data_IF_649534964152
#
_entry.id   IF_649534964152
#
_cell.length_a   1.000
_cell.length_b   1.000
_cell.length_c   1.000
_cell.angle_alpha   90.00
_cell.angle_beta   90.00
_cell.angle_gamma   90.00
#
_symmetry.space_group_name_H-M   'P 1'
#
loop_
_entity.id
_entity.type
_entity.pdbx_description
1 polymer ?
#
# COMPACT_ATOMS: atom_id res chain seq x y z
N UNK A 1 12.62 -7.88 33.70
CA UNK A 1 12.64 -7.67 34.98
C UNK A 1 13.84 -6.55 35.31
N UNK A 2 13.85 -5.72 36.87
CA UNK A 2 14.01 -4.56 37.09
C UNK A 2 15.92 -5.05 37.23
N UNK A 3 16.74 -4.45 36.72
CA UNK A 3 17.99 -4.57 37.45
C UNK A 3 18.60 -3.89 37.51
N UNK A 4 18.27 -2.66 37.54
CA UNK A 4 18.92 -1.27 37.65
C UNK A 4 18.11 -0.84 38.25
N UNK A 5 18.86 0.11 39.71
CA UNK A 5 17.90 1.47 40.38
C UNK A 5 18.60 2.55 40.09
N UNK A 6 18.19 3.34 39.35
CA UNK A 6 18.70 4.37 39.33
C UNK A 6 17.96 6.08 40.43
N UNK A 7 18.29 6.33 40.89
CA UNK A 7 17.99 7.71 41.73
C UNK A 7 17.76 8.77 41.50
N UNK A 8 16.23 9.25 41.50
CA UNK A 8 15.80 10.44 40.77
C UNK A 8 15.83 11.16 41.85
N UNK A 9 16.92 12.53 41.27
CA UNK A 9 17.17 13.59 42.15
C UNK A 9 16.28 14.79 42.18
N UNK A 10 15.36 14.88 41.39
CA UNK A 10 14.35 15.86 41.37
C UNK A 10 13.11 15.68 42.19
N UNK A 11 12.98 13.91 42.81
CA UNK A 11 11.85 13.49 43.55
C UNK A 11 12.89 12.90 44.75
N UNK A 12 13.87 13.10 44.87
CA UNK A 12 14.86 12.48 46.14
C UNK A 12 13.91 10.58 46.35
N UNK A 13 13.61 9.96 45.31
CA UNK A 13 13.68 8.68 45.49
C UNK A 13 13.93 7.71 44.06
N UNK A 14 14.28 6.82 44.49
CA UNK A 14 15.18 5.97 43.68
C UNK A 14 13.82 5.14 42.79
N UNK A 15 13.88 4.91 41.07
CA UNK A 15 13.62 4.50 40.69
C UNK A 15 13.93 3.44 40.00
N UNK A 16 12.77 2.58 39.29
CA UNK A 16 13.28 1.45 39.11
C UNK A 16 13.34 1.41 37.50
N UNK A 17 14.03 1.02 36.40
CA UNK A 17 13.93 0.88 35.52
C UNK A 17 14.01 -0.32 34.75
N UNK A 18 13.06 -0.87 33.92
CA UNK A 18 13.47 -2.30 32.87
C UNK A 18 14.49 -2.29 32.07
N UNK A 19 15.68 -3.05 32.29
CA UNK A 19 16.58 -3.58 31.12
C UNK A 19 16.15 -4.54 30.12
N UNK A 20 16.17 -4.31 28.99
CA UNK A 20 16.15 -5.10 27.61
C UNK A 20 17.66 -5.47 27.20
N UNK A 21 16.75 -7.37 26.77
CA UNK A 21 18.13 -7.77 26.36
C UNK A 21 18.29 -7.50 24.65
N UNK A 22 17.11 -6.63 24.08
CA UNK A 22 17.31 -6.73 22.74
C UNK A 22 16.20 -5.36 22.54
N UNK A 23 17.07 -4.72 21.48
CA UNK A 23 16.07 -3.55 21.15
C UNK A 23 14.91 -3.77 21.03
N UNK A 24 14.39 -5.29 20.03
CA UNK A 24 13.25 -5.58 20.06
C UNK A 24 12.17 -6.09 21.13
N UNK A 25 13.20 -6.05 22.34
CA UNK A 25 12.13 -6.56 23.77
C UNK A 25 11.61 -5.32 24.23
N UNK A 26 12.80 -4.28 23.94
CA UNK A 26 12.05 -2.75 24.47
C UNK A 26 10.94 -2.04 23.49
N UNK A 27 11.44 -2.37 21.98
CA UNK A 27 10.23 -1.80 21.08
C UNK A 27 8.68 -2.70 21.65
N UNK A 28 8.72 -4.32 21.67
CA UNK A 28 7.61 -4.65 21.82
C UNK A 28 7.36 -4.18 23.44
N UNK A 29 7.70 -4.01 24.18
CA UNK A 29 7.04 -3.37 25.79
C UNK A 29 6.50 -2.15 25.53
N UNK A 30 7.65 -1.41 25.10
CA UNK A 30 6.58 -0.16 24.80
C UNK A 30 5.77 -0.30 23.90
N UNK A 31 5.87 -0.66 22.63
CA UNK A 31 4.41 -0.76 22.23
C UNK A 31 3.28 -1.67 22.61
N UNK A 32 3.63 -3.18 23.57
CA UNK A 32 2.64 -3.47 24.41
C UNK A 32 1.92 -2.86 25.65
N UNK A 33 2.98 -2.70 26.55
CA UNK A 33 2.28 -1.73 27.66
C UNK A 33 1.97 -0.48 27.65
N UNK A 34 2.49 0.82 26.79
CA UNK A 34 2.14 1.73 26.87
C UNK A 34 1.05 2.00 25.78
N UNK A 35 1.11 1.41 24.50
CA UNK A 35 0.00 1.69 23.82
C UNK A 35 -1.30 1.01 24.95
N UNK A 36 -1.45 -0.15 25.15
CA UNK A 36 -2.01 -0.67 25.46
C UNK A 36 -2.95 -0.63 27.09
N UNK A 37 -1.73 0.63 27.84
CA UNK A 37 -2.46 0.94 29.08
C UNK A 37 -3.48 1.83 29.07
N UNK A 38 -4.21 1.90 29.39
CA UNK A 38 -5.91 2.91 29.77
C UNK A 38 -5.56 4.20 30.15
N UNK A 39 -4.23 4.50 31.21
CA UNK A 39 -3.82 5.84 30.82
C UNK A 39 -3.53 6.53 30.30
N UNK A 40 -3.02 6.56 28.56
CA UNK A 40 -2.39 6.45 27.46
C UNK A 40 -3.61 6.35 26.44
N UNK A 41 -4.79 5.40 26.76
CA UNK A 41 -5.62 5.68 25.43
C UNK A 41 -6.11 6.80 24.85
N UNK A 42 -5.90 7.91 25.59
CA UNK A 42 -6.34 9.19 24.52
C UNK A 42 -5.19 9.31 23.61
N UNK A 43 -3.94 9.26 24.09
CA UNK A 43 -3.01 9.80 23.27
C UNK A 43 -2.98 8.72 21.87
N UNK A 44 -2.95 7.98 21.83
CA UNK A 44 -3.09 7.02 20.97
C UNK A 44 -4.03 7.22 19.96
N UNK A 45 -5.58 7.50 20.67
CA UNK A 45 -6.44 8.00 19.64
C UNK A 45 -6.09 9.38 18.83
N UNK A 46 -5.59 10.14 19.83
CA UNK A 46 -4.89 11.15 19.14
C UNK A 46 -3.77 11.28 17.93
N UNK A 47 -3.54 9.73 17.89
CA UNK A 47 -2.47 9.90 17.13
C UNK A 47 -2.85 9.27 15.84
N UNK A 48 -3.66 8.32 16.10
CA UNK A 48 -4.64 7.49 15.17
C UNK A 48 -5.65 8.53 14.69
N UNK A 49 -6.33 9.93 14.95
CA UNK A 49 -6.76 10.96 14.80
C UNK A 49 -5.75 11.71 13.78
N UNK A 50 -4.78 12.22 13.89
CA UNK A 50 -4.27 13.18 13.59
C UNK A 50 -3.69 12.57 12.23
N UNK A 51 -2.87 11.17 11.73
CA UNK A 51 -2.28 10.20 10.63
C UNK A 51 -3.68 10.78 9.88
N UNK A 52 -5.07 10.06 10.74
CA UNK A 52 -5.92 10.09 9.42
C UNK A 52 -6.96 11.79 8.82
N UNK A 53 -6.15 12.42 9.45
CA UNK A 53 -6.28 13.63 9.11
C UNK A 53 -4.67 14.59 8.34
N UNK A 54 -4.36 13.29 8.13
CA UNK A 54 -2.86 14.10 7.08
C UNK A 54 -1.79 14.44 7.44
N UNK A 55 -1.96 14.55 8.73
CA UNK A 55 -0.65 14.42 9.32
C UNK A 55 0.55 13.23 8.86
N UNK A 56 2.03 13.87 8.86
CA UNK A 56 2.62 12.54 8.35
C UNK A 56 3.36 11.70 9.94
N UNK A 57 3.73 10.55 9.80
CA UNK A 57 4.06 9.56 10.92
C UNK A 57 5.13 10.00 11.92
N UNK A 58 6.02 10.65 11.52
CA UNK A 58 6.95 11.17 12.36
C UNK A 58 6.10 12.39 13.17
N UNK A 59 5.47 13.51 12.68
CA UNK A 59 4.89 14.22 12.82
C UNK A 59 3.81 14.04 14.20
N UNK A 60 2.81 12.93 13.61
CA UNK A 60 1.85 12.01 14.61
C UNK A 60 2.74 11.61 15.98
N UNK A 61 3.61 10.83 15.40
CA UNK A 61 4.33 10.25 16.55
C UNK A 61 5.35 10.86 17.84
N UNK A 62 5.99 12.21 17.73
CA UNK A 62 5.83 13.14 17.75
C UNK A 62 5.24 13.95 19.23
N UNK A 63 4.12 13.91 18.45
CA UNK A 63 2.87 14.41 19.47
C UNK A 63 2.20 13.22 20.16
N UNK A 64 2.43 12.63 19.95
CA UNK A 64 1.97 11.03 20.80
C UNK A 64 2.92 11.09 21.96
N UNK A 65 3.89 10.96 21.77
CA UNK A 65 4.74 11.30 23.08
C UNK A 65 4.77 12.56 24.08
N UNK A 66 4.48 13.65 23.67
CA UNK A 66 3.95 14.53 23.95
C UNK A 66 2.84 14.29 24.80
N UNK A 67 1.52 13.60 24.59
CA UNK A 67 0.85 13.56 25.01
C UNK A 67 0.59 12.70 26.42
N UNK A 68 1.72 11.64 25.86
CA UNK A 68 1.77 10.51 27.15
C UNK A 68 3.00 11.06 27.97
N UNK A 69 3.58 11.84 27.97
CA UNK A 69 4.69 12.78 29.03
C UNK A 69 3.73 14.03 29.77
N UNK A 70 2.66 14.33 28.88
CA UNK A 70 1.69 14.90 29.94
C UNK A 70 0.72 14.58 30.36
N UNK A 71 0.37 13.04 29.99
CA UNK A 71 -0.44 12.28 31.13
C UNK A 71 0.21 12.19 32.20
N UNK A 72 1.80 12.60 32.40
CA UNK A 72 1.94 12.44 33.65
C UNK A 72 3.08 10.92 33.57
N UNK A 73 3.58 10.26 32.30
CA UNK A 73 4.42 8.87 32.38
C UNK A 73 6.00 9.79 32.55
N UNK A 74 6.27 10.82 32.71
CA UNK A 74 7.61 11.26 33.19
C UNK A 74 7.41 12.80 34.27
N UNK A 75 8.48 13.43 34.84
CA UNK A 75 8.73 14.49 35.74
C UNK A 75 9.00 15.63 34.97
N UNK A 76 9.11 15.58 33.50
CA UNK A 76 10.02 16.85 32.72
C UNK A 76 9.00 17.25 31.78
N UNK A 77 7.99 16.73 31.33
CA UNK A 77 6.72 17.61 30.92
C UNK A 77 7.18 16.79 29.00
N UNK A 78 6.08 16.89 28.70
CA UNK A 78 5.95 16.73 26.98
C UNK A 78 6.76 17.37 26.37
N UNK A 79 7.01 18.56 26.44
CA UNK A 79 7.98 19.46 25.52
C UNK A 79 9.87 18.46 25.40
N UNK A 80 10.01 18.39 27.17
CA UNK A 80 11.16 17.83 27.06
C UNK A 80 11.62 16.46 26.27
N UNK A 81 9.94 15.72 26.80
CA UNK A 81 10.40 13.93 25.91
C UNK A 81 10.42 14.65 24.61
N UNK A 82 9.32 15.22 24.13
CA UNK A 82 9.72 15.05 22.57
C UNK A 82 10.94 15.68 21.95
N UNK A 83 11.59 16.19 22.51
CA UNK A 83 12.35 16.76 22.09
C UNK A 83 13.81 16.14 21.99
N UNK A 84 14.17 14.95 23.45
CA UNK A 84 14.91 13.89 23.44
C UNK A 84 14.41 12.70 22.30
N UNK A 85 13.32 12.17 23.01
CA UNK A 85 13.06 10.81 22.03
C UNK A 85 12.20 10.91 20.70
N UNK A 86 12.34 12.94 20.54
CA UNK A 86 12.26 12.55 18.87
C UNK A 86 13.18 12.57 18.23
N UNK A 87 14.33 13.16 18.82
CA UNK A 87 15.78 13.08 17.97
C UNK A 87 16.07 11.57 17.93
N UNK A 88 15.61 10.42 18.86
CA UNK A 88 15.89 8.86 18.62
C UNK A 88 15.27 8.46 17.52
N UNK A 89 14.05 8.96 17.30
CA UNK A 89 12.51 8.81 16.39
C UNK A 89 13.65 9.09 14.86
N UNK A 90 14.22 10.29 15.06
CA UNK A 90 14.51 10.93 13.83
C UNK A 90 15.96 10.07 13.39
N UNK A 91 16.63 9.60 14.62
CA UNK A 91 17.97 9.17 14.04
C UNK A 91 18.04 8.09 13.77
N UNK A 92 16.93 7.26 14.05
CA UNK A 92 16.74 5.62 14.10
C UNK A 92 15.44 5.48 13.35
N UNK A 93 14.83 6.35 12.23
CA UNK A 93 13.79 6.25 11.54
C UNK A 93 12.72 5.39 12.13
N UNK A 94 12.27 5.52 13.48
CA UNK A 94 11.67 4.32 13.90
C UNK A 94 10.31 4.57 13.28
N UNK A 95 9.57 5.64 13.01
CA UNK A 95 8.13 5.32 12.31
C UNK A 95 7.91 4.65 11.21
N UNK A 96 9.32 3.98 10.86
CA UNK A 96 8.89 2.94 9.90
C UNK A 96 8.64 1.38 10.40
N UNK A 97 8.32 1.66 11.85
CA UNK A 97 7.99 0.07 12.15
C UNK A 97 6.20 0.26 12.30
N UNK A 98 6.28 1.39 12.26
CA UNK A 98 4.13 2.20 12.65
C UNK A 98 3.58 1.36 11.03
N UNK A 99 4.66 1.84 10.34
CA UNK A 99 4.25 1.61 8.79
C UNK A 99 3.79 -0.41 8.44
N UNK A 100 2.65 -0.21 7.91
CA UNK A 100 2.27 -1.85 7.41
C UNK A 100 3.27 -2.75 6.65
N UNK A 101 3.99 -1.64 5.97
CA UNK A 101 4.99 -2.53 5.31
C UNK A 101 6.11 -1.89 5.14
N UNK A 102 7.14 -2.13 5.92
CA UNK A 102 8.74 -1.63 5.95
C UNK A 102 9.48 -1.24 5.21
N UNK A 103 9.44 -2.00 3.94
CA UNK A 103 10.08 -1.68 2.29
C UNK A 103 9.38 -0.83 1.45
N UNK A 104 8.45 0.11 1.95
CA UNK A 104 7.94 1.20 1.18
C UNK A 104 7.99 2.63 2.01
N UNK A 105 8.54 2.62 2.93
CA UNK A 105 9.33 3.73 3.51
C UNK A 105 10.04 4.47 2.49
N UNK A 106 9.57 5.88 2.16
CA UNK A 106 10.83 6.78 1.30
C UNK A 106 10.44 6.04 -0.31
N UNK A 107 9.73 5.34 -0.40
CA UNK A 107 9.56 4.49 -1.77
C UNK A 107 8.52 6.15 -2.48
N UNK A 108 8.72 6.17 -4.23
CA UNK A 108 7.88 6.78 -4.62
C UNK A 108 6.65 6.62 -4.02
N UNK A 109 5.95 5.53 -4.46
CA UNK A 109 4.31 5.10 -4.69
C UNK A 109 4.28 4.96 -2.64
N UNK A 110 4.52 5.16 -2.17
CA UNK A 110 4.55 5.20 -0.84
C UNK A 110 3.17 5.74 0.08
N UNK A 111 2.90 7.02 -0.40
CA UNK A 111 1.44 7.04 -0.34
C UNK A 111 0.07 6.43 -0.93
N UNK A 112 0.33 5.90 -2.05
CA UNK A 112 -0.36 5.34 -3.15
C UNK A 112 -0.63 3.87 -2.54
N UNK A 113 0.25 3.37 -1.93
CA UNK A 113 0.36 1.91 -1.08
C UNK A 113 -0.30 1.91 0.14
N UNK A 114 0.28 2.70 0.76
CA UNK A 114 -0.64 2.55 1.87
C UNK A 114 -2.15 3.14 2.01
N UNK A 115 -2.43 3.96 1.28
CA UNK A 115 -3.63 4.06 1.29
C UNK A 115 -4.62 2.94 0.56
N UNK A 116 -4.26 2.14 -0.56
CA UNK A 116 -5.00 0.96 -0.92
C UNK A 116 -4.53 0.03 0.15
N UNK A 117 -3.72 -0.25 0.88
CA UNK A 117 -3.67 -1.07 2.11
C UNK A 117 -4.59 -0.72 3.24
N UNK A 118 -5.03 0.89 3.25
CA UNK A 118 -5.66 0.77 4.51
C UNK A 118 -7.11 0.81 3.81
N UNK A 119 -7.92 0.93 2.47
CA UNK A 119 -8.94 0.43 2.13
C UNK A 119 -8.82 -1.28 1.97
N UNK A 120 -7.75 -1.74 2.19
CA UNK A 120 -8.05 -3.21 2.01
C UNK A 120 -8.04 -4.00 0.62
N UNK A 121 -7.28 -3.21 -0.23
CA UNK A 121 -7.79 -3.43 -1.49
C UNK A 121 -6.45 -4.11 -1.90
N UNK A 122 -5.34 -3.96 -1.37
CA UNK A 122 -3.94 -4.72 -1.56
C UNK A 122 -3.33 -4.77 -0.13
N UNK A 123 -2.46 -6.37 -0.49
CA UNK A 123 -2.03 -6.62 0.65
C UNK A 123 -0.25 -6.98 0.95
N UNK A 124 0.24 -6.99 1.35
CA UNK A 124 1.82 -7.45 2.04
C UNK A 124 1.92 -8.63 2.09
N UNK A 125 2.82 -9.30 2.30
CA UNK A 125 3.52 -10.65 2.48
C UNK A 125 3.76 -10.54 3.96
N UNK A 126 4.03 -12.19 4.57
CA UNK A 126 3.95 -12.79 5.62
C UNK A 126 5.15 -11.80 6.55
N UNK A 127 5.99 -11.68 5.90
CA UNK A 127 7.17 -11.01 6.33
C UNK A 127 7.46 -9.74 6.59
N UNK A 128 6.08 -8.77 6.28
CA UNK A 128 5.59 -7.53 6.85
C UNK A 128 6.53 -6.64 5.50
N UNK A 129 6.28 -7.14 4.56
CA UNK A 129 7.09 -6.21 3.03
C UNK A 129 6.03 -6.22 2.17
N UNK A 130 5.87 -5.01 1.04
CA UNK A 130 5.13 -5.14 0.04
C UNK A 130 6.22 -5.58 -0.78
N UNK A 131 7.02 -5.31 -1.33
CA UNK A 131 7.81 -5.67 -2.79
C UNK A 131 7.30 -4.80 -3.82
N UNK A 132 7.75 -3.20 -3.34
CA UNK A 132 6.71 -2.81 -4.65
C UNK A 132 7.41 -2.76 -5.55
N UNK A 133 8.62 -3.26 -5.97
CA UNK A 133 9.48 -2.92 -7.14
C UNK A 133 8.98 -4.47 -7.70
N UNK A 134 8.86 -5.13 -7.48
CA UNK A 134 8.65 -6.71 -7.57
C UNK A 134 7.38 -6.39 -9.01
N UNK A 135 7.72 -7.42 -10.21
CA UNK A 135 6.42 -7.47 -11.29
C UNK A 135 5.10 -8.18 -10.44
N UNK A 136 4.01 -7.95 -10.99
CA UNK A 136 2.90 -8.22 -10.34
C UNK A 136 2.36 -9.18 -11.11
N UNK A 137 1.95 -10.68 -10.66
CA UNK A 137 1.64 -11.23 -11.03
C UNK A 137 0.10 -11.54 -11.56
N UNK A 138 -0.35 -12.09 -13.03
CA UNK A 138 -2.00 -12.07 -13.35
C UNK A 138 -3.33 -12.04 -12.48
N UNK A 139 -2.82 -13.21 -11.54
CA UNK A 139 -3.94 -13.87 -10.38
C UNK A 139 -3.92 -12.37 -8.96
N UNK A 140 -2.24 -11.80 -8.53
CA UNK A 140 -2.37 -10.74 -7.84
C UNK A 140 -2.87 -9.40 -8.44
N UNK A 141 -3.15 -9.66 -9.66
CA UNK A 141 -3.47 -7.81 -10.31
C UNK A 141 -4.73 -8.16 -10.35
N UNK A 142 -5.41 -9.51 -10.77
CA UNK A 142 -6.86 -9.70 -10.66
C UNK A 142 -7.93 -9.40 -9.28
N UNK A 143 -6.96 -10.05 -8.35
CA UNK A 143 -7.63 -9.45 -6.87
C UNK A 143 -7.36 -8.13 -6.48
N UNK A 144 -6.47 -7.19 -7.13
CA UNK A 144 -6.45 -5.80 -6.46
C UNK A 144 -7.80 -4.87 -7.51
N UNK A 145 -7.50 -5.47 -8.80
CA UNK A 145 -8.65 -4.99 -9.35
C UNK A 145 -10.01 -5.82 -9.29
N UNK A 146 -10.42 -6.33 -8.49
CA UNK A 146 -11.70 -6.88 -8.17
C UNK A 146 -11.96 -6.38 -6.92
N UNK A 147 -11.19 -6.15 -6.27
CA UNK A 147 -11.55 -5.71 -4.74
C UNK A 147 -11.82 -4.07 -4.73
N UNK A 148 -11.01 -3.75 -5.81
CA UNK A 148 -11.43 -1.85 -6.29
C UNK A 148 -12.94 -1.53 -6.99
N UNK A 149 -12.73 -2.68 -8.33
CA UNK A 149 -13.99 -2.18 -8.17
C UNK A 149 -15.93 -3.52 -7.93
N UNK A 150 -15.21 -3.63 -6.61
CA UNK A 150 -16.23 -4.67 -5.27
C UNK A 150 -17.01 -5.43 -6.74
N UNK A 151 -16.55 -6.12 -7.78
CA UNK A 151 -17.11 -7.23 -8.13
C UNK A 151 -17.86 -8.09 -7.81
N UNK A 152 -18.81 -8.36 -7.68
CA UNK A 152 -19.95 -9.68 -7.25
C UNK A 152 -19.90 -10.93 -8.52
N UNK A 153 -20.17 -11.80 -7.96
CA UNK A 153 -20.34 -12.89 -8.70
C UNK A 153 -21.58 -12.70 -9.97
N UNK A 154 -21.30 -13.34 -11.44
CA UNK A 154 -23.12 -13.44 -12.09
C UNK A 154 -22.92 -15.35 -12.00
N UNK A 155 -23.88 -15.18 -12.82
CA UNK A 155 -24.09 -16.38 -13.62
C UNK A 155 -23.21 -17.29 -14.27
N UNK A 156 -22.59 -16.65 -15.33
CA UNK A 156 -21.66 -17.20 -16.52
C UNK A 156 -20.56 -18.14 -15.54
N UNK A 157 -20.65 -19.41 -16.43
CA UNK A 157 -20.02 -20.35 -15.95
C UNK A 157 -18.42 -20.50 -16.55
N UNK A 158 -17.20 -19.76 -16.27
CA UNK A 158 -16.33 -19.64 -16.40
C UNK A 158 -14.96 -20.70 -15.61
N UNK A 159 -14.52 -21.36 -16.69
CA UNK A 159 -12.93 -21.84 -15.80
C UNK A 159 -11.87 -21.69 -17.07
N UNK A 160 -10.56 -21.98 -15.72
CA UNK A 160 -9.27 -22.49 -16.81
C UNK A 160 -8.77 -23.21 -15.99
N UNK A 161 -7.70 -24.50 -17.16
CA UNK A 161 -7.33 -25.22 -17.18
C UNK A 161 -6.13 -25.51 -15.56
N UNK A 162 -5.51 -23.99 -15.57
CA UNK A 162 -4.26 -23.80 -14.76
C UNK A 162 -5.01 -22.92 -13.43
N UNK A 163 -6.04 -23.03 -13.21
CA UNK A 163 -6.83 -22.46 -12.01
C UNK A 163 -8.20 -23.25 -11.39
N UNK A 164 -7.64 -24.29 -10.43
CA UNK A 164 -8.84 -25.19 -9.79
C UNK A 164 -9.52 -24.52 -8.73
N UNK A 165 -10.51 -25.45 -8.09
CA UNK A 165 -11.06 -24.57 -6.51
C UNK A 165 -9.84 -24.54 -6.15
N UNK A 166 -9.07 -25.62 -5.86
CA UNK A 166 -7.87 -25.51 -4.72
C UNK A 166 -7.34 -24.01 -4.60
N UNK A 167 -7.10 -23.31 -6.31
CA UNK A 167 -6.48 -22.42 -6.21
C UNK A 167 -6.67 -21.13 -5.60
N UNK A 168 -5.65 -20.70 -4.82
CA UNK A 168 -6.14 -19.28 -3.83
C UNK A 168 -6.93 -17.62 -4.75
N UNK A 169 -6.60 -17.90 -5.68
CA UNK A 169 -7.33 -17.03 -7.40
C UNK A 169 -8.01 -17.44 -7.88
N UNK A 170 -8.60 -18.46 -7.51
CA UNK A 170 -9.79 -19.64 -8.02
C UNK A 170 -11.21 -18.52 -8.15
N UNK A 171 -11.63 -17.84 -7.38
CA UNK A 171 -12.61 -17.08 -6.81
C UNK A 171 -12.41 -15.37 -7.86
N UNK A 172 -11.52 -15.06 -7.11
CA UNK A 172 -10.93 -13.82 -7.97
C UNK A 172 -10.52 -13.42 -9.33
N UNK A 173 -10.09 -14.81 -10.29
CA UNK A 173 -10.02 -14.91 -10.98
C UNK A 173 -11.19 -15.56 -12.33
N UNK A 174 -12.42 -16.11 -11.60
CA UNK A 174 -13.72 -16.29 -12.01
C UNK A 174 -14.47 -14.75 -11.92
N UNK A 175 -14.40 -13.77 -11.10
CA UNK A 175 -15.33 -12.57 -11.05
C UNK A 175 -14.60 -11.95 -11.86
N UNK A 176 -13.37 -11.86 -12.65
CA UNK A 176 -12.61 -10.82 -13.49
C UNK A 176 -13.12 -11.31 -14.84
N UNK A 177 -13.12 -12.25 -14.94
CA UNK A 177 -12.90 -12.83 -16.30
C UNK A 177 -14.87 -13.10 -16.57
N UNK A 178 -15.56 -13.42 -15.48
CA UNK A 178 -17.20 -12.77 -15.82
C UNK A 178 -17.58 -11.37 -16.11
N UNK A 179 -16.86 -10.78 -15.78
CA UNK A 179 -17.01 -9.55 -16.09
C UNK A 179 -16.49 -8.68 -17.25
N UNK A 180 -15.64 -10.06 -17.62
CA UNK A 180 -14.69 -9.63 -19.12
C UNK A 180 -13.73 -8.27 -19.05
N UNK A 181 -13.09 -8.37 -18.10
CA UNK A 181 -12.03 -7.58 -17.41
C UNK A 181 -10.56 -8.21 -17.91
N UNK A 182 -10.58 -9.64 -17.49
CA UNK A 182 -9.23 -10.08 -17.66
C UNK A 182 -9.25 -11.36 -18.23
N UNK A 183 -9.31 -11.85 -19.16
CA UNK A 183 -9.61 -13.02 -19.47
C UNK A 183 -7.89 -13.50 -20.06
N UNK A 184 -8.41 -15.22 -20.33
CA UNK A 184 -7.51 -15.69 -20.57
C UNK A 184 -6.78 -16.06 -21.60
N UNK A 185 -5.51 -16.63 -22.33
CA UNK A 185 -4.47 -16.72 -22.72
C UNK A 185 -4.99 -16.85 -24.52
N UNK A 186 -6.57 -17.31 -24.60
CA UNK A 186 -6.86 -18.35 -25.74
C UNK A 186 -6.74 -19.94 -25.65
N UNK A 187 -5.70 -20.47 -25.17
CA UNK A 187 -5.91 -21.88 -24.74
C UNK A 187 -6.32 -22.17 -23.56
N UNK A 188 -7.16 -21.74 -23.16
CA UNK A 188 -7.94 -22.59 -22.07
C UNK A 188 -7.10 -21.77 -20.73
N UNK A 189 -6.06 -21.32 -20.92
CA UNK A 189 -5.47 -21.06 -19.33
C UNK A 189 -5.48 -19.53 -19.09
N UNK A 190 -5.45 -18.93 -17.85
CA UNK A 190 -5.45 -17.73 -17.07
C UNK A 190 -4.00 -17.57 -17.37
N UNK A 191 -3.22 -18.04 -16.85
CA UNK A 191 -1.55 -17.87 -16.62
C UNK A 191 -1.56 -17.18 -15.14
N UNK A 192 -2.11 -17.40 -14.39
CA UNK A 192 -1.89 -16.70 -12.59
C UNK A 192 -0.70 -16.58 -12.27
N UNK A 193 0.28 -16.70 -12.36
CA UNK A 193 2.14 -16.59 -12.18
C UNK A 193 2.80 -15.34 -13.21
N UNK A 194 2.21 -15.90 -14.36
CA UNK A 194 2.55 -15.02 -15.30
C UNK A 194 2.57 -13.78 -15.20
N UNK A 195 3.76 -12.67 -15.40
CA UNK A 195 3.47 -11.21 -15.16
C UNK A 195 2.52 -10.64 -16.01
N UNK A 196 2.22 -9.38 -15.23
CA UNK A 196 1.30 -8.50 -16.42
C UNK A 196 2.33 -7.31 -17.44
N UNK A 197 2.04 -7.04 -18.52
CA UNK A 197 2.87 -6.50 -19.17
C UNK A 197 1.72 -5.13 -18.85
N UNK A 198 2.83 -3.73 -19.26
CA UNK A 198 1.88 -2.81 -19.47
C UNK A 198 0.52 -2.72 -20.58
N UNK A 199 1.00 -3.11 -21.19
CA UNK A 199 0.02 -3.17 -22.89
C UNK A 199 -1.50 -3.77 -22.27
N UNK A 200 -0.70 -5.34 -21.39
CA UNK A 200 -1.80 -6.02 -20.98
C UNK A 200 -2.88 -5.03 -19.65
N UNK A 201 -1.82 -4.24 -19.00
CA UNK A 201 -2.52 -3.11 -17.81
C UNK A 201 -3.53 -2.10 -18.59
N UNK A 202 -3.18 -1.58 -19.78
CA UNK A 202 -3.70 -0.84 -20.21
C UNK A 202 -4.97 -1.78 -20.65
N UNK A 203 -5.20 -2.87 -21.33
CA UNK A 203 -6.15 -3.47 -22.34
C UNK A 203 -7.38 -3.60 -20.84
N UNK A 204 -6.56 -4.05 -19.98
CA UNK A 204 -7.59 -4.42 -18.44
C UNK A 204 -8.17 -3.26 -17.93
N UNK A 205 -7.65 -2.46 -17.46
CA UNK A 205 -8.41 -0.76 -17.32
C UNK A 205 -9.25 -0.46 -18.55
N UNK A 206 -9.42 -0.31 -19.88
CA UNK A 206 -10.04 -0.02 -21.05
C UNK A 206 -11.06 -0.91 -20.86
N UNK A 207 -11.00 -2.33 -20.37
CA UNK A 207 -12.60 -3.36 -20.29
C UNK A 207 -13.13 -3.28 -19.24
N UNK A 208 -12.20 -2.68 -18.46
CA UNK A 208 -13.24 -2.39 -17.00
C UNK A 208 -14.33 -0.82 -17.00
N UNK A 209 -14.69 -0.35 -18.41
CA UNK A 209 -15.38 0.57 -19.27
C UNK A 209 -15.47 1.97 -18.51
N UNK A 210 -14.41 2.14 -17.86
CA UNK A 210 -14.09 3.27 -16.99
C UNK A 210 -14.40 4.15 -18.31
N UNK A 211 -13.88 3.91 -19.12
CA UNK A 211 -13.86 5.71 -19.48
C UNK A 211 -14.36 4.89 -21.98
N UNK A 212 -15.85 5.31 -21.94
CA UNK A 212 -17.04 4.77 -23.33
C UNK A 212 -16.77 5.50 -24.88
N UNK A 213 -15.61 7.05 -24.34
CA UNK A 213 -15.62 7.36 -25.17
C UNK A 213 -14.49 6.60 -26.17
N UNK A 214 -15.08 6.26 -27.33
CA UNK A 214 -14.42 6.30 -28.41
C UNK A 214 -13.24 7.29 -28.75
N UNK A 215 -11.58 6.91 -29.25
CA UNK A 215 -10.83 7.78 -29.44
C UNK A 215 -11.38 7.55 -31.24
N UNK A 216 -11.54 9.11 -31.35
CA UNK A 216 -11.46 9.35 -33.14
C UNK A 216 -10.14 9.88 -33.11
N UNK A 217 -9.42 9.67 -33.87
CA UNK A 217 -8.38 10.17 -34.92
C UNK A 217 -7.24 10.94 -33.85
N UNK A 218 -6.80 9.82 -32.92
CA UNK A 218 -5.67 10.11 -32.38
C UNK A 218 -3.92 9.93 -33.20
N UNK A 219 -2.91 11.08 -32.81
CA UNK A 219 -1.82 11.31 -32.97
C UNK A 219 -1.32 9.90 -32.00
N UNK A 220 -0.62 9.17 -32.88
CA UNK A 220 0.21 8.26 -31.48
C UNK A 220 1.35 8.98 -30.62
N UNK A 221 0.99 8.52 -29.74
CA UNK A 221 1.33 9.36 -28.55
C UNK A 221 3.24 8.81 -28.52
N UNK A 222 3.51 7.41 -28.73
CA UNK A 222 4.68 6.41 -28.31
C UNK A 222 5.29 6.05 -29.34
N UNK A 223 6.38 6.11 -29.20
CA UNK A 223 7.07 5.44 -30.56
C UNK A 223 7.17 4.57 -31.17
N UNK A 224 7.17 3.42 -29.46
CA UNK A 224 7.06 1.89 -29.73
C UNK A 224 5.56 1.05 -29.52
N UNK A 225 4.64 1.83 -30.22
CA UNK A 225 3.12 1.93 -29.81
C UNK A 225 2.60 2.20 -31.39
N UNK A 226 2.66 1.42 -32.34
CA UNK A 226 1.75 1.82 -33.47
C UNK A 226 0.14 1.35 -33.99
N UNK A 227 -0.59 1.72 -34.35
CA UNK A 227 -1.39 1.75 -34.79
C UNK A 227 -1.98 0.49 -35.09
N UNK A 228 -1.15 -0.53 -35.21
CA UNK A 228 -1.58 -1.57 -35.43
C UNK A 228 -1.67 -2.35 -34.45
N UNK A 229 -0.99 -2.15 -33.47
CA UNK A 229 -0.51 -2.50 -32.17
C UNK A 229 -1.98 -3.14 -31.25
N UNK A 230 -2.15 -4.24 -30.83
CA UNK A 230 -3.34 -4.94 -30.24
C UNK A 230 -3.71 -4.25 -29.12
N UNK A 231 -3.43 -3.49 -28.64
CA UNK A 231 -3.45 -2.68 -27.27
C UNK A 231 -3.27 -0.61 -27.19
N UNK A 232 -3.51 -0.74 -28.77
CA UNK A 232 -3.12 0.58 -29.10
C UNK A 232 -4.29 1.06 -28.94
N UNK A 233 -5.52 1.19 -28.70
CA UNK A 233 -6.61 2.11 -28.50
C UNK A 233 -6.93 2.21 -26.89
N UNK A 234 -6.54 1.18 -26.31
CA UNK A 234 -6.22 0.90 -24.98
C UNK A 234 -5.45 2.15 -24.34
N UNK A 235 -4.06 1.82 -24.71
CA UNK A 235 -2.77 2.91 -24.80
C UNK A 235 -2.95 4.05 -24.90
N UNK A 236 -3.94 4.64 -25.88
CA UNK A 236 -4.12 5.64 -26.18
C UNK A 236 -5.00 6.61 -25.01
N UNK A 237 -6.00 5.39 -25.17
CA UNK A 237 -7.10 6.28 -24.45
C UNK A 237 -6.59 6.62 -23.06
N UNK A 238 -6.23 5.26 -22.34
CA UNK A 238 -5.69 5.59 -20.79
C UNK A 238 -4.54 6.33 -21.07
N UNK A 239 -3.60 7.05 -21.53
CA UNK A 239 -2.70 8.08 -21.97
C UNK A 239 -3.52 9.29 -21.72
N UNK A 240 -4.26 9.62 -22.72
CA UNK A 240 -5.87 10.61 -22.75
C UNK A 240 -5.85 10.84 -21.47
N UNK A 241 -6.77 10.24 -20.51
CA UNK A 241 -7.17 10.27 -19.15
C UNK A 241 -6.10 10.37 -18.44
N UNK A 242 -4.75 10.44 -18.55
CA UNK A 242 -3.66 10.50 -17.60
C UNK A 242 -3.12 9.28 -16.31
N UNK A 243 -4.39 8.24 -16.75
CA UNK A 243 -3.67 7.04 -16.30
C UNK A 243 -2.84 6.36 -15.99
N UNK A 244 -2.18 5.97 -17.48
CA UNK A 244 -0.96 5.24 -17.61
C UNK A 244 -0.01 6.78 -18.42
N UNK A 245 1.05 6.79 -18.35
CA UNK A 245 2.20 7.53 -18.57
C UNK A 245 3.84 7.12 -19.38
N UNK A 246 3.95 6.99 -20.44
CA UNK A 246 5.45 6.94 -21.22
C UNK A 246 6.39 6.80 -20.13
N UNK A 247 7.26 6.38 -20.60
CA UNK A 247 9.04 6.51 -20.12
C UNK A 247 9.42 8.15 -20.22
N UNK A 248 10.25 8.69 -20.52
CA UNK A 248 10.97 10.16 -20.26
C UNK A 248 11.65 10.07 -21.92
N UNK A 249 11.98 9.08 -22.61
CA UNK A 249 12.68 8.62 -24.00
C UNK A 249 11.24 8.69 -24.76
N UNK A 250 10.02 9.25 -24.89
CA UNK A 250 8.67 8.65 -25.69
C UNK A 250 8.64 7.44 -25.81
N UNK A 251 8.73 6.29 -25.03
CA UNK A 251 8.59 5.56 -25.09
C UNK A 251 6.96 4.71 -24.44
N UNK A 252 6.75 3.68 -24.41
CA UNK A 252 5.04 3.20 -23.42
C UNK A 252 5.95 2.03 -23.04
N UNK A 253 6.82 1.20 -23.52
CA UNK A 253 6.98 -0.08 -22.75
C UNK A 253 5.86 -1.43 -22.86
N UNK A 254 5.63 -1.47 -23.94
CA UNK A 254 4.18 -2.28 -23.97
C UNK A 254 4.21 -3.78 -23.10
N UNK A 255 5.97 -4.33 -23.59
CA UNK A 255 6.23 -5.22 -23.50
C UNK A 255 7.08 -5.61 -21.84
N UNK A 256 6.91 -4.28 -21.17
CA UNK A 256 7.59 -4.33 -19.83
C UNK A 256 6.67 -4.52 -18.98
N UNK A 257 7.38 -5.47 -17.77
CA UNK A 257 6.67 -6.05 -16.77
C UNK A 257 5.66 -4.82 -16.07
N UNK A 258 4.66 -4.64 -14.86
CA UNK A 258 4.01 -3.94 -14.33
C UNK A 258 4.52 -4.40 -13.06
N UNK A 259 5.23 -3.30 -12.23
CA UNK A 259 5.06 -3.27 -10.83
C UNK A 259 3.95 -3.62 -9.82
N UNK A 260 4.15 -3.95 -8.53
CA UNK A 260 3.49 -3.87 -7.50
C UNK A 260 2.64 -2.64 -7.12
N UNK A 261 4.06 -1.89 -7.19
CA UNK A 261 4.07 -0.30 -7.15
C UNK A 261 3.48 0.64 -7.76
N UNK A 262 3.41 0.45 -9.24
CA UNK A 262 2.95 1.16 -10.60
C UNK A 262 1.43 0.50 -10.77
N UNK A 263 0.81 -0.87 -9.94
CA UNK A 263 -0.60 -1.43 -10.19
C UNK A 263 -1.31 -0.14 -8.76
N UNK A 264 0.18 -0.26 -7.76
CA UNK A 264 -0.79 0.84 -6.86
C UNK A 264 -1.12 2.10 -7.25
N UNK A 265 -0.03 2.78 -7.96
CA UNK A 265 -0.83 4.25 -8.67
C UNK A 265 -1.25 4.27 -9.09
N UNK A 266 -1.42 3.00 -10.50
CA UNK A 266 -2.69 3.58 -11.58
C UNK A 266 -4.12 3.50 -10.44
N UNK A 267 -4.38 2.12 -9.84
CA UNK A 267 -5.84 1.84 -8.93
C UNK A 267 -5.68 3.91 -8.02
N UNK A 268 -4.90 4.09 -7.63
CA UNK A 268 -4.77 5.41 -6.92
C UNK A 268 -5.47 6.37 -7.44
N UNK A 269 -4.68 6.95 -8.59
CA UNK A 269 -5.56 7.73 -10.13
C UNK A 269 -6.92 7.55 -10.23
N UNK A 270 -7.13 5.99 -10.55
CA UNK A 270 -8.40 5.87 -10.99
C UNK A 270 -9.70 6.08 -9.83
N UNK A 271 -8.93 6.18 -8.51
CA UNK A 271 -9.57 6.04 -7.19
C UNK A 271 -10.12 7.76 -7.11
N UNK A 272 -8.85 8.38 -7.80
CA UNK A 272 -8.99 10.16 -7.26
C UNK A 272 -9.78 10.73 -8.11
N UNK A 273 -10.03 10.18 -9.42
CA UNK A 273 -11.14 10.38 -10.66
C UNK A 273 -12.47 9.93 -9.81
N UNK A 274 -12.80 9.49 -8.96
CA UNK A 274 -14.34 9.31 -8.64
C UNK A 274 -14.57 7.58 -9.26
N UNK A 275 -13.79 7.31 -9.84
CA UNK A 275 -14.16 5.63 -11.02
C UNK A 275 -14.06 4.29 -9.66
N UNK A 276 -13.99 4.61 -8.19
CA UNK A 276 -14.65 3.32 -7.79
C UNK A 276 -15.77 3.39 -7.35
N UNK A 277 -16.01 1.64 -7.46
CA UNK A 277 -17.56 1.19 -7.74
C UNK A 277 -18.09 0.97 -6.23
#
# INVERSE_FOLDING_TARGET
GYDRKIFDESKRRDNWYRKFNSSKEAIDYLAGDLLLNSRYRFAKTNYEQRVKNGWSLDKAAKAYLYDIAEAGYNHFGGEYYRNKVGKIIDEWNLTQYDQKFRDVVGHWAEKEIMFLAEKGWISGYSDGTYKPNKPIARAQAAKIISNFLGLTPTNEKISFSDVDQNHWAFGVVRLVAQHKIMNGLGDGRFAPTANITRAQMAQILYNADFYSQSINNQKQSFSDVDNNHWAYVAIETMKQEGILNGYADGRFGPNDSVSRAQIAAIIYRLYEKGLSK
#
